data_IF_570241215140
#
_entry.id   IF_570241215140
#
_cell.length_a   1.000
_cell.length_b   1.000
_cell.length_c   1.000
_cell.angle_alpha   90.00
_cell.angle_beta   90.00
_cell.angle_gamma   90.00
#
_symmetry.space_group_name_H-M   'P 1'
#
loop_
_entity.id
_entity.type
_entity.pdbx_description
1 polymer ?
#
# COMPACT_ATOMS: atom_id res chain seq x y z
N UNK A 1 9.90 -14.45 -8.65
CA UNK A 1 8.82 -15.34 -8.77
C UNK A 1 7.48 -14.43 -8.96
N UNK A 2 6.43 -15.11 -9.94
CA UNK A 2 5.03 -14.13 -10.34
C UNK A 2 4.04 -14.29 -9.63
N UNK A 3 3.30 -13.49 -8.99
CA UNK A 3 2.28 -13.67 -8.48
C UNK A 3 0.82 -13.71 -9.18
N UNK A 4 -0.52 -13.88 -8.57
CA UNK A 4 -1.36 -13.88 -9.43
C UNK A 4 -2.28 -12.27 -9.15
N UNK A 5 -2.25 -12.35 -10.40
CA UNK A 5 -2.58 -10.97 -10.87
C UNK A 5 -4.39 -10.71 -10.34
N UNK A 6 -5.06 -9.66 -9.72
CA UNK A 6 -5.97 -9.35 -9.24
C UNK A 6 -6.77 -7.99 -9.69
N UNK A 7 -7.87 -8.21 -10.00
CA UNK A 7 -8.34 -7.15 -10.27
C UNK A 7 -9.63 -6.64 -8.82
N UNK A 8 -10.27 -5.34 -8.91
CA UNK A 8 -10.68 -4.57 -7.63
C UNK A 8 -11.99 -3.72 -8.04
N UNK A 9 -12.98 -4.75 -7.16
CA UNK A 9 -14.48 -4.03 -7.60
C UNK A 9 -14.91 -3.22 -6.36
N UNK A 10 -15.83 -2.43 -6.19
CA UNK A 10 -16.28 -1.87 -5.18
C UNK A 10 -16.71 -3.03 -3.64
N UNK A 11 -15.83 -2.76 -2.87
CA UNK A 11 -15.70 -3.51 -1.45
C UNK A 11 -15.28 -4.88 -1.84
N UNK A 12 -14.56 -5.07 -2.72
CA UNK A 12 -13.54 -5.87 -2.41
C UNK A 12 -12.18 -6.23 -4.27
N UNK A 13 -11.95 -7.73 -3.63
CA UNK A 13 -10.72 -7.95 -5.35
C UNK A 13 -11.16 -9.62 -5.17
N UNK A 14 -10.57 -9.78 -6.66
CA UNK A 14 -10.92 -11.40 -6.80
C UNK A 14 -9.55 -11.55 -8.13
N UNK A 15 -9.62 -12.75 -8.00
CA UNK A 15 -8.68 -13.26 -8.86
C UNK A 15 -8.75 -12.86 -10.55
N UNK A 16 -8.40 -13.19 -11.27
CA UNK A 16 -8.16 -12.99 -12.73
C UNK A 16 -7.69 -13.84 -13.43
N UNK A 17 -8.27 -14.04 -13.95
CA UNK A 17 -8.47 -15.36 -14.57
C UNK A 17 -9.13 -14.94 -16.29
N UNK A 18 -7.95 -16.04 -17.05
CA UNK A 18 -8.18 -15.98 -18.81
C UNK A 18 -8.24 -16.99 -19.27
N UNK A 19 -8.52 -17.44 -20.11
CA UNK A 19 -8.80 -19.05 -21.42
C UNK A 19 -8.69 -20.00 -19.62
N UNK A 20 -9.02 -19.75 -18.98
CA UNK A 20 -9.36 -20.96 -17.84
C UNK A 20 -8.11 -20.99 -16.80
N UNK A 21 -7.19 -20.03 -17.06
CA UNK A 21 -5.96 -20.02 -15.81
C UNK A 21 -5.69 -19.17 -15.63
N UNK A 22 -5.57 -18.56 -14.14
CA UNK A 22 -4.98 -17.42 -13.38
C UNK A 22 -3.95 -16.58 -14.40
N UNK A 23 -4.26 -15.03 -14.58
CA UNK A 23 -3.32 -14.37 -15.08
C UNK A 23 -2.26 -14.13 -14.09
N UNK A 24 -0.76 -14.23 -14.91
CA UNK A 24 0.15 -13.42 -14.02
C UNK A 24 0.46 -12.28 -13.40
N UNK A 25 1.10 -11.77 -12.35
CA UNK A 25 1.48 -10.39 -12.23
C UNK A 25 3.36 -10.61 -11.51
N UNK A 26 3.97 -9.53 -12.32
CA UNK A 26 5.14 -9.75 -11.20
C UNK A 26 5.35 -9.09 -9.64
N UNK A 27 4.02 -8.87 -9.07
CA UNK A 27 3.97 -8.59 -7.84
C UNK A 27 4.17 -7.64 -6.82
N UNK A 28 4.30 -6.45 -7.66
CA UNK A 28 4.78 -4.93 -7.14
C UNK A 28 3.65 -4.42 -6.39
N UNK A 29 2.02 -4.35 -7.36
CA UNK A 29 0.88 -4.30 -6.62
C UNK A 29 0.85 -4.95 -5.46
N UNK A 30 0.77 -6.21 -5.24
CA UNK A 30 0.90 -6.65 -4.27
C UNK A 30 1.08 -6.60 -3.00
N UNK A 31 2.65 -6.57 -3.26
CA UNK A 31 3.80 -5.93 -2.23
C UNK A 31 3.34 -4.56 -1.66
N UNK A 32 2.63 -3.63 -2.57
CA UNK A 32 2.40 -2.42 -2.19
C UNK A 32 0.96 -2.73 -1.21
N UNK A 33 -0.09 -3.05 -2.26
CA UNK A 33 -0.66 -3.98 -1.00
C UNK A 33 -0.77 -3.97 0.24
N UNK A 34 0.21 -5.12 0.60
CA UNK A 34 0.54 -6.04 1.71
C UNK A 34 1.04 -4.86 2.41
N UNK A 35 2.01 -3.90 1.98
CA UNK A 35 2.65 -3.09 3.20
C UNK A 35 1.33 -1.80 3.65
N UNK A 36 0.70 -1.53 3.01
CA UNK A 36 -0.36 -0.88 3.08
C UNK A 36 -1.80 -1.57 4.33
N UNK A 37 -1.85 -2.63 4.03
CA UNK A 37 -2.62 -3.46 4.83
C UNK A 37 -2.83 -4.47 5.85
N UNK A 38 -1.09 -5.00 5.79
CA UNK A 38 -0.64 -5.83 6.73
C UNK A 38 -0.82 -4.50 7.40
N UNK A 39 -1.24 -5.37 9.25
CA UNK A 39 -1.36 -4.59 10.10
C UNK A 39 0.28 -4.61 10.71
N UNK A 40 0.40 -3.37 10.83
CA UNK A 40 2.25 -2.63 11.38
C UNK A 40 1.99 -3.11 12.86
N UNK A 41 2.82 -3.80 13.37
CA UNK A 41 3.43 -3.41 15.28
C UNK A 41 3.60 -2.14 15.83
N UNK A 42 2.09 -1.94 16.71
CA UNK A 42 2.21 0.21 17.03
C UNK A 42 3.55 -0.08 18.55
N UNK A 43 3.81 0.66 19.43
CA UNK A 43 4.39 0.74 19.97
C UNK A 43 3.41 1.15 21.22
N UNK A 44 3.45 0.64 22.40
CA UNK A 44 2.70 0.69 23.80
C UNK A 44 1.69 2.04 23.53
N UNK A 45 2.87 3.07 23.44
CA UNK A 45 2.30 4.57 23.92
C UNK A 45 1.34 4.95 22.15
N UNK A 46 1.39 4.67 21.11
CA UNK A 46 0.37 4.45 20.35
C UNK A 46 -0.88 3.84 20.21
N UNK A 47 -1.04 3.56 21.34
CA UNK A 47 -2.73 2.73 21.52
C UNK A 47 -3.32 3.64 21.90
N UNK A 48 -4.65 3.47 21.57
CA UNK A 48 -5.44 4.18 22.01
C UNK A 48 -6.50 3.50 23.77
N UNK A 49 -7.33 3.96 24.01
CA UNK A 49 -8.04 3.78 25.26
C UNK A 49 -8.14 2.36 25.71
N UNK A 50 -7.23 2.14 26.23
CA UNK A 50 -6.76 1.20 27.36
C UNK A 50 -6.63 -0.33 26.15
N UNK A 51 -6.39 -0.47 24.76
CA UNK A 51 -5.95 -1.51 24.03
C UNK A 51 -4.41 -1.65 24.67
N UNK A 52 -4.80 -3.67 24.67
CA UNK A 52 -3.63 -4.09 24.48
C UNK A 52 -2.83 -4.81 23.52
N UNK A 53 -3.83 -4.92 22.11
CA UNK A 53 -3.50 -5.34 21.26
C UNK A 53 -2.57 -4.33 20.40
N UNK A 54 -1.23 -4.89 19.89
CA UNK A 54 0.12 -4.01 19.29
C UNK A 54 -0.18 -4.98 17.81
N UNK A 55 -0.82 -5.37 17.45
CA UNK A 55 -0.92 -6.26 16.60
C UNK A 55 0.34 -6.53 15.99
N UNK A 56 0.37 -7.00 14.50
CA UNK A 56 1.65 -6.83 14.10
C UNK A 56 1.34 -8.28 12.77
N UNK A 57 2.58 -8.44 12.43
CA UNK A 57 2.88 -9.47 11.31
C UNK A 57 3.32 -10.75 11.80
N UNK A 58 3.10 -11.71 11.29
CA UNK A 58 3.90 -13.22 12.11
C UNK A 58 4.95 -13.19 12.17
N UNK A 59 5.57 -12.98 10.73
CA UNK A 59 7.19 -13.33 10.44
C UNK A 59 7.89 -11.72 10.31
N UNK A 60 7.56 -10.72 11.30
CA UNK A 60 8.25 -9.72 11.51
C UNK A 60 9.49 -10.09 12.60
N UNK A 61 10.84 -9.20 11.97
CA UNK A 61 11.66 -9.67 12.91
C UNK A 61 12.59 -7.97 13.70
N UNK A 62 13.47 -7.71 14.63
CA UNK A 62 13.61 -6.91 15.46
C UNK A 62 14.12 -6.18 14.07
N UNK A 63 14.44 -6.08 12.95
CA UNK A 63 15.45 -5.47 12.25
C UNK A 63 14.53 -5.17 11.13
N UNK A 64 12.97 -5.93 10.67
CA UNK A 64 12.36 -6.01 9.00
C UNK A 64 10.89 -6.35 9.90
N UNK A 65 10.00 -4.88 9.63
CA UNK A 65 8.68 -5.02 9.95
C UNK A 65 7.73 -4.63 9.11
N UNK A 66 6.69 -5.20 8.67
CA UNK A 66 5.82 -5.46 7.29
C UNK A 66 4.67 -4.34 8.23
N UNK A 67 4.44 -3.81 6.94
CA UNK A 67 3.28 -3.32 6.93
C UNK A 67 2.76 -1.99 7.60
N UNK A 68 1.73 -1.19 7.85
CA UNK A 68 1.03 -0.19 8.38
C UNK A 68 0.45 0.17 9.79
N UNK A 69 0.65 1.02 10.17
CA UNK A 69 0.19 1.71 11.32
C UNK A 69 -1.49 2.34 10.87
N UNK A 70 -1.40 2.19 9.84
CA UNK A 70 -3.73 2.88 9.51
C UNK A 70 -4.77 2.13 10.24
N UNK A 71 -4.50 0.87 11.04
CA UNK A 71 -5.17 0.26 11.64
C UNK A 71 -5.73 0.85 12.62
N UNK A 72 -4.32 1.71 13.59
CA UNK A 72 -4.96 2.89 14.50
C UNK A 72 -5.80 3.94 14.03
N UNK A 73 -6.36 4.03 13.37
CA UNK A 73 -6.82 5.25 12.67
C UNK A 73 -8.38 4.35 12.59
N UNK A 74 -8.63 3.77 12.98
CA UNK A 74 -9.71 3.23 12.72
C UNK A 74 -10.71 3.82 14.08
N UNK A 75 -11.64 4.27 13.14
CA UNK A 75 -12.90 4.74 14.47
C UNK A 75 -12.98 6.02 15.31
N UNK A 76 -11.75 6.65 14.83
CA UNK A 76 -10.87 7.59 15.05
C UNK A 76 -12.04 9.04 14.40
N UNK A 77 -12.11 10.32 14.99
CA UNK A 77 -12.38 11.50 14.11
C UNK A 77 -11.45 11.90 12.86
N UNK A 78 -12.18 12.06 12.04
CA UNK A 78 -11.65 12.63 10.47
C UNK A 78 -10.75 13.95 10.86
N UNK A 79 -10.19 14.16 11.03
CA UNK A 79 -9.56 15.48 11.57
C UNK A 79 -8.05 15.96 10.52
N UNK A 80 -7.69 16.83 10.60
CA UNK A 80 -6.78 17.82 9.29
C UNK A 80 -5.33 16.81 10.36
N UNK A 81 -5.38 16.85 11.29
CA UNK A 81 -4.34 16.10 12.00
C UNK A 81 -4.18 14.14 12.34
N UNK A 82 -5.53 13.72 11.59
CA UNK A 82 -5.67 12.21 11.26
C UNK A 82 -5.21 12.17 10.08
N UNK A 83 -5.51 12.73 9.19
CA UNK A 83 -4.80 12.98 7.79
C UNK A 83 -3.09 12.78 7.54
N UNK A 84 -2.80 13.62 8.48
CA UNK A 84 -1.01 13.92 7.96
C UNK A 84 -0.72 12.62 9.01
N UNK A 85 -1.58 11.90 10.37
CA UNK A 85 -0.61 10.80 10.68
C UNK A 85 -0.79 9.55 9.63
N UNK A 86 -2.48 9.35 8.72
CA UNK A 86 -2.83 8.70 7.75
C UNK A 86 -1.44 8.41 6.62
N UNK A 87 -0.88 10.01 6.50
CA UNK A 87 -0.15 9.94 5.08
C UNK A 87 1.12 9.46 5.50
N UNK A 88 1.57 9.43 6.81
CA UNK A 88 3.06 9.31 7.45
C UNK A 88 2.89 7.85 7.48
N UNK A 89 2.23 7.36 8.13
CA UNK A 89 1.86 6.15 7.91
C UNK A 89 1.75 4.94 6.85
N UNK A 90 1.09 5.82 5.65
CA UNK A 90 1.30 4.93 4.64
C UNK A 90 2.45 5.12 3.78
N UNK A 91 3.29 5.81 4.28
CA UNK A 91 4.73 6.99 3.52
C UNK A 91 5.51 5.96 4.06
N UNK A 92 5.45 5.33 5.35
CA UNK A 92 6.57 4.90 6.13
C UNK A 92 6.60 3.39 5.80
N UNK A 93 5.43 2.64 5.61
CA UNK A 93 4.88 1.45 5.14
C UNK A 93 5.72 0.97 3.42
N UNK A 94 5.49 2.33 2.87
CA UNK A 94 6.43 2.32 1.62
C UNK A 94 7.66 2.64 1.40
N UNK A 95 8.44 2.67 2.36
CA UNK A 95 9.81 3.54 2.23
C UNK A 95 10.71 2.43 1.97
N UNK A 96 10.31 1.56 2.23
CA UNK A 96 11.20 0.03 1.81
C UNK A 96 11.63 0.60 0.06
N UNK A 97 10.66 0.74 -1.03
CA UNK A 97 10.90 0.85 -1.89
C UNK A 97 11.88 1.72 -2.48
N UNK A 98 12.40 2.97 -1.50
CA UNK A 98 12.93 3.86 -1.69
C UNK A 98 14.12 3.59 -1.30
N UNK A 99 14.33 2.79 -0.41
CA UNK A 99 15.56 1.67 0.09
C UNK A 99 16.30 0.71 -0.27
N UNK A 100 15.43 0.47 -1.25
CA UNK A 100 15.15 -0.76 -2.42
C UNK A 100 15.85 -0.25 -3.44
N UNK A 101 15.80 1.36 -3.78
CA UNK A 101 16.30 1.80 -5.32
C UNK A 101 15.03 1.18 -6.24
N UNK A 102 13.83 0.51 -5.75
CA UNK A 102 13.12 0.31 -7.13
C UNK A 102 12.21 1.55 -7.05
N UNK A 103 11.82 2.96 -6.33
CA UNK A 103 11.45 4.16 -6.37
C UNK A 103 12.52 4.94 -6.36
N UNK A 104 12.35 6.16 -7.05
CA UNK A 104 13.15 7.04 -6.50
C UNK A 104 12.67 8.11 -5.57
N UNK A 105 11.20 8.26 -5.86
CA UNK A 105 9.85 8.80 -4.53
C UNK A 105 9.26 8.12 -4.39
N UNK A 106 8.52 8.10 -3.32
CA UNK A 106 7.00 7.74 -3.12
C UNK A 106 6.48 9.54 -2.62
N UNK A 107 5.43 9.62 -3.64
CA UNK A 107 4.30 10.64 -3.02
C UNK A 107 3.09 10.09 -2.34
N UNK A 108 2.60 10.35 -1.30
CA UNK A 108 1.37 10.12 -0.42
C UNK A 108 0.84 11.42 -0.15
N UNK A 109 -0.55 11.54 -0.48
CA UNK A 109 -1.69 12.70 -0.23
C UNK A 109 -2.78 11.76 0.78
N UNK A 110 -2.99 12.55 1.57
CA UNK A 110 -4.02 12.19 2.20
C UNK A 110 -5.30 13.30 1.95
N UNK A 111 -6.76 12.18 2.15
CA UNK A 111 -7.96 13.83 2.14
C UNK A 111 -9.40 12.65 2.36
N UNK A 112 -10.28 13.40 2.86
CA UNK A 112 -11.60 13.52 3.27
C UNK A 112 -12.08 13.16 1.99
N UNK A 113 -12.24 12.05 1.51
CA UNK A 113 -13.10 11.54 0.66
C UNK A 113 -15.10 11.12 0.82
N UNK A 114 -14.92 11.02 1.90
CA UNK A 114 -16.42 11.46 2.17
C UNK A 114 -16.46 11.63 3.79
N UNK A 115 -17.73 11.94 4.51
CA UNK A 115 -17.92 11.75 5.75
C UNK A 115 -17.22 10.93 6.75
N UNK A 116 -16.78 9.49 6.21
CA UNK A 116 -17.23 8.55 6.81
C UNK A 116 -15.46 7.96 6.38
N UNK A 117 -15.18 8.49 4.85
CA UNK A 117 -14.06 7.19 4.18
C UNK A 117 -13.17 8.63 4.27
N UNK A 118 -11.60 7.69 4.43
CA UNK A 118 -10.14 8.37 4.34
C UNK A 118 -9.97 8.18 2.83
N UNK A 119 -9.36 9.23 2.47
CA UNK A 119 -8.50 9.05 0.81
C UNK A 119 -7.15 8.76 0.99
N UNK A 120 -6.54 8.16 0.50
CA UNK A 120 -5.14 8.08 0.09
C UNK A 120 -4.52 7.81 -1.48
N UNK A 121 -4.06 9.01 -1.80
CA UNK A 121 -3.17 8.92 -3.10
C UNK A 121 -1.90 8.76 -3.09
N UNK A 122 -1.40 7.43 -3.69
CA UNK A 122 -0.28 7.42 -3.44
C UNK A 122 1.11 7.38 -5.15
N UNK A 123 1.25 8.25 -5.66
CA UNK A 123 2.54 7.75 -6.16
C UNK A 123 3.94 7.88 -6.31
N UNK A 124 4.34 6.58 -7.04
CA UNK A 124 5.54 5.93 -7.06
C UNK A 124 6.00 6.31 -8.31
N UNK A 125 7.43 7.06 -7.96
CA UNK A 125 8.11 7.54 -9.42
C UNK A 125 9.34 6.60 -9.37
N UNK A 126 9.78 5.77 -10.61
CA UNK A 126 10.58 4.67 -11.08
C UNK A 126 11.67 4.74 -10.39
N UNK A 127 12.50 3.98 -9.56
CA UNK A 127 13.87 3.87 -9.45
C UNK A 127 14.83 3.37 -10.74
N UNK A 128 16.25 3.78 -10.04
CA UNK A 128 17.23 3.18 -11.38
C UNK A 128 17.41 1.33 -11.17
N UNK A 129 17.18 1.09 -9.93
CA UNK A 129 17.77 -0.15 -9.92
C UNK A 129 17.25 -1.24 -10.95
N UNK A 130 18.90 -1.66 -11.50
CA UNK A 130 18.08 -2.70 -12.65
C UNK A 130 17.64 -4.14 -11.97
N UNK A 131 18.36 -4.64 -11.40
CA UNK A 131 17.64 -5.68 -10.51
C UNK A 131 16.06 -5.68 -10.41
N UNK A 132 15.71 -4.64 -10.38
CA UNK A 132 13.98 -4.94 -10.01
C UNK A 132 13.36 -4.14 -11.27
N UNK A 133 13.81 -4.60 -12.63
CA UNK A 133 13.55 -3.67 -13.73
C UNK A 133 12.09 -4.33 -14.32
N UNK A 134 12.34 -5.99 -13.97
CA UNK A 134 11.37 -6.80 -14.23
C UNK A 134 9.36 -6.46 -13.76
N UNK A 135 9.91 -5.81 -12.73
CA UNK A 135 8.74 -5.18 -11.54
C UNK A 135 7.76 -4.06 -12.66
N UNK A 136 8.65 -3.68 -12.50
CA UNK A 136 8.51 -2.09 -13.64
C UNK A 136 7.56 -2.48 -15.22
N UNK A 137 8.11 -4.17 -15.99
CA UNK A 137 8.31 -4.11 -16.67
C UNK A 137 6.16 -5.05 -17.32
N UNK A 138 6.45 -5.75 -15.40
CA UNK A 138 5.24 -5.93 -15.58
C UNK A 138 3.73 -5.34 -15.42
N UNK A 139 4.06 -3.79 -14.49
CA UNK A 139 3.09 -2.85 -14.90
C UNK A 139 2.64 -2.42 -16.03
N UNK A 140 3.43 -2.30 -17.11
CA UNK A 140 3.31 -1.55 -18.38
C UNK A 140 2.27 -2.74 -19.45
N UNK A 141 1.68 -3.63 -18.61
CA UNK A 141 1.00 -4.89 -18.79
C UNK A 141 -0.52 -4.26 -18.93
N UNK A 142 -0.43 -4.00 -17.49
CA UNK A 142 -1.77 -4.29 -16.47
C UNK A 142 -1.58 -2.41 -16.26
N UNK A 143 -2.50 -1.78 -16.88
CA UNK A 143 -2.62 -0.48 -16.48
C UNK A 143 -1.76 0.48 -15.02
N UNK A 144 -1.42 1.32 -15.89
CA UNK A 144 -0.05 2.24 -14.93
C UNK A 144 -0.97 3.36 -13.43
N UNK A 145 -2.36 2.77 -13.30
CA UNK A 145 -2.69 3.16 -11.73
C UNK A 145 -3.40 1.87 -11.59
N UNK A 146 -3.43 1.59 -10.04
CA UNK A 146 -4.06 0.52 -10.00
C UNK A 146 -5.81 1.83 -8.43
N UNK A 147 -6.57 1.05 -8.92
CA UNK A 147 -7.80 1.85 -8.24
C UNK A 147 -8.37 0.94 -7.52
N UNK A 148 -8.57 1.30 -6.47
CA UNK A 148 -9.31 0.27 -5.21
C UNK A 148 -10.97 0.94 -5.32
N UNK A 149 -11.65 0.33 -5.94
CA UNK A 149 -13.11 1.14 -6.02
C UNK A 149 -13.89 0.68 -4.77
N UNK A 150 -14.28 2.02 -4.68
CA UNK A 150 -14.83 2.06 -3.26
C UNK A 150 -14.26 2.33 -2.04
N UNK A 151 -12.74 2.21 -2.14
CA UNK A 151 -12.08 2.83 -0.57
C UNK A 151 -11.25 4.12 -1.63
N UNK A 152 -11.01 4.86 -0.94
CA UNK A 152 -10.48 6.55 -1.43
C UNK A 152 -8.86 6.41 -2.01
N UNK A 153 -8.44 4.90 -2.07
CA UNK A 153 -6.87 4.28 -2.35
C UNK A 153 -6.88 4.29 -4.04
N UNK A 154 -5.96 4.96 -4.51
CA UNK A 154 -4.93 5.15 -5.32
C UNK A 154 -3.94 5.63 -5.73
N UNK A 155 -3.43 4.35 -6.32
CA UNK A 155 -1.26 4.50 -7.35
C UNK A 155 -1.42 4.21 -8.21
N UNK A 156 -0.59 5.23 -7.97
CA UNK A 156 -0.26 5.66 -9.60
C UNK A 156 0.64 5.53 -9.66
N UNK A 157 1.66 4.83 -10.52
CA UNK A 157 3.35 4.40 -11.50
C UNK A 157 3.40 5.39 -12.33
N UNK A 158 4.34 5.92 -12.31
CA UNK A 158 5.56 6.93 -13.12
C UNK A 158 6.86 6.51 -13.21
N UNK A 159 7.24 6.62 -15.00
CA UNK A 159 8.40 6.14 -15.17
C UNK A 159 9.42 7.44 -14.86
N UNK A 160 8.71 8.85 -14.79
CA UNK A 160 9.99 10.00 -14.38
C UNK A 160 10.46 10.58 -15.52
N UNK A 161 9.50 10.77 -16.70
CA UNK A 161 9.77 11.25 -18.18
C UNK A 161 9.64 12.68 -17.76
#
# INVERSE_FOLDING_TARGET
MSDIARFWFDFGGDVQIEQGDFVLDQGLNSYIINSLFVDGRASREQLIDNETDQRGYWADTPDDRHGSLLWLLSREKMTSSLLERAKNYAFNALKWLIDEDIAQKVLVRTYRASNEALGIEVEIIRGTATAYQYLWDGLNKQSNSLKINSTSLEIRFNDGV
#
